data_IF_628773178406
#
_entry.id   IF_628773178406
#
_cell.length_a   1.000
_cell.length_b   1.000
_cell.length_c   1.000
_cell.angle_alpha   90.00
_cell.angle_beta   90.00
_cell.angle_gamma   90.00
#
_symmetry.space_group_name_H-M   'P 1'
#
loop_
_entity.id
_entity.type
_entity.pdbx_description
1 polymer ?
#
# COMPACT_ATOMS: atom_id res chain seq x y z
N UNK A 1 -2.38 19.33 -2.46
CA UNK A 1 -2.18 19.42 -4.02
C UNK A 1 -2.06 18.06 -4.32
N UNK A 2 -2.51 17.00 -5.61
CA UNK A 2 -2.95 15.80 -5.37
C UNK A 2 -1.61 15.27 -6.22
N UNK A 3 -1.39 14.16 -5.38
CA UNK A 3 -0.42 13.26 -5.88
C UNK A 3 -0.72 11.97 -6.87
N UNK A 4 -2.02 11.91 -6.63
CA UNK A 4 -2.07 10.16 -7.10
C UNK A 4 -3.71 10.65 -7.58
N UNK A 5 -3.96 10.20 -8.96
CA UNK A 5 -5.57 10.73 -9.65
C UNK A 5 -5.98 9.21 -10.28
N UNK A 6 -6.69 8.76 -9.69
CA UNK A 6 -7.65 7.63 -10.42
C UNK A 6 -8.59 7.74 -11.44
N UNK A 7 -8.78 7.80 -12.74
CA UNK A 7 -10.28 8.56 -13.41
C UNK A 7 -10.75 7.30 -14.19
N UNK A 8 -11.68 6.54 -13.96
CA UNK A 8 -12.57 6.10 -14.79
C UNK A 8 -11.77 4.44 -15.05
N UNK A 9 -11.16 4.17 -13.89
CA UNK A 9 -10.59 3.09 -13.96
C UNK A 9 -11.31 2.00 -14.16
N UNK A 10 -10.91 1.39 -15.15
CA UNK A 10 -11.76 -0.05 -15.62
C UNK A 10 -11.03 -0.98 -15.63
N UNK A 11 -11.05 -2.35 -15.18
CA UNK A 11 -10.26 -3.39 -15.63
C UNK A 11 -11.31 -4.74 -15.85
N UNK A 12 -11.35 -5.34 -16.85
CA UNK A 12 -11.74 -6.48 -17.30
C UNK A 12 -10.97 -7.54 -17.69
N UNK A 13 -10.88 -8.75 -17.53
CA UNK A 13 -10.26 -9.79 -17.56
C UNK A 13 -10.95 -10.77 -18.20
N UNK A 14 -10.33 -11.69 -19.67
CA UNK A 14 -10.96 -12.33 -20.29
C UNK A 14 -9.39 -13.26 -20.57
N UNK A 15 -10.28 -14.82 -20.71
CA UNK A 15 -9.70 -15.74 -20.89
C UNK A 15 -9.38 -15.93 -22.08
N UNK A 16 -8.44 -16.63 -22.60
CA UNK A 16 -8.28 -16.68 -24.45
C UNK A 16 -7.98 -17.02 -25.11
N UNK A 17 -9.40 -17.80 -24.80
CA UNK A 17 -10.49 -18.95 -25.68
C UNK A 17 -12.11 -18.63 -25.03
N UNK A 18 -12.21 -17.77 -24.89
CA UNK A 18 -13.70 -16.82 -25.09
C UNK A 18 -14.89 -17.70 -24.01
N UNK A 19 -14.14 -17.41 -23.11
CA UNK A 19 -14.65 -17.94 -21.21
C UNK A 19 -15.08 -16.46 -20.81
N UNK A 20 -15.54 -16.72 -19.58
CA UNK A 20 -16.25 -15.75 -19.07
C UNK A 20 -15.72 -14.70 -18.61
N UNK A 21 -16.18 -13.46 -18.78
CA UNK A 21 -15.31 -12.37 -19.00
C UNK A 21 -15.50 -11.86 -17.67
N UNK A 22 -14.78 -11.68 -16.25
CA UNK A 22 -14.36 -10.84 -15.01
C UNK A 22 -14.59 -9.57 -15.28
N UNK A 23 -15.13 -8.56 -14.75
CA UNK A 23 -15.21 -7.26 -14.61
C UNK A 23 -14.56 -6.80 -13.09
N UNK A 24 -13.49 -7.02 -13.09
CA UNK A 24 -13.03 -6.49 -11.89
C UNK A 24 -12.78 -5.04 -10.82
N UNK A 25 -13.68 -4.19 -12.09
CA UNK A 25 -13.19 -2.77 -11.95
C UNK A 25 -13.81 -1.86 -12.88
N UNK A 26 -15.19 -1.32 -12.53
CA UNK A 26 -16.04 -0.94 -13.63
C UNK A 26 -15.78 0.94 -13.39
N UNK A 27 -15.59 1.51 -12.60
CA UNK A 27 -15.71 2.65 -13.14
C UNK A 27 -15.01 3.37 -11.55
N UNK A 28 -13.84 3.21 -11.40
CA UNK A 28 -12.85 3.42 -10.33
C UNK A 28 -11.88 5.19 -10.36
N UNK A 29 -12.99 5.63 -9.12
CA UNK A 29 -12.74 7.57 -9.11
C UNK A 29 -12.17 7.88 -7.93
N UNK A 30 -11.14 8.27 -7.69
CA UNK A 30 -10.99 8.85 -6.45
C UNK A 30 -9.38 9.97 -6.69
N UNK A 31 -8.85 10.16 -5.82
CA UNK A 31 -7.69 11.63 -5.50
C UNK A 31 -7.03 11.03 -4.32
N UNK A 32 -5.76 10.95 -4.20
CA UNK A 32 -4.85 11.23 -3.06
C UNK A 32 -4.31 12.25 -2.54
N UNK A 33 -4.16 12.93 -1.26
CA UNK A 33 -3.30 14.15 -1.75
C UNK A 33 -1.80 14.09 -0.97
N UNK A 34 -1.02 14.78 -1.55
CA UNK A 34 0.29 14.96 -0.71
C UNK A 34 0.47 14.54 0.37
N UNK A 35 1.34 13.70 1.43
CA UNK A 35 0.95 13.31 2.95
C UNK A 35 0.21 13.05 3.38
N UNK A 36 -1.34 12.46 2.28
CA UNK A 36 -2.70 11.78 2.87
C UNK A 36 -2.04 10.28 3.33
N UNK A 37 -2.99 9.51 4.23
CA UNK A 37 -2.92 8.14 4.44
C UNK A 37 -4.20 7.96 4.04
N UNK A 38 -4.67 7.13 3.02
CA UNK A 38 -5.76 6.59 2.93
C UNK A 38 -5.56 4.99 3.44
N UNK A 39 -6.85 4.40 3.05
CA UNK A 39 -7.01 3.12 3.32
C UNK A 39 -8.38 2.52 2.49
N UNK A 40 -8.09 1.57 1.77
CA UNK A 40 -9.05 1.17 1.13
C UNK A 40 -9.62 -0.19 1.59
N UNK A 41 -10.73 -0.58 1.67
CA UNK A 41 -11.83 -1.48 2.50
C UNK A 41 -12.51 -2.45 1.46
N UNK A 42 -12.87 -3.07 1.62
CA UNK A 42 -14.11 -3.94 0.93
C UNK A 42 -13.92 -4.88 0.63
N UNK A 43 -14.83 -6.08 0.73
CA UNK A 43 -15.04 -7.64 0.29
C UNK A 43 -14.31 -8.24 -0.47
N UNK A 44 -14.10 -9.45 -0.18
CA UNK A 44 -13.22 -10.34 -1.07
C UNK A 44 -13.87 -10.21 -2.83
N UNK A 45 -12.77 -9.92 -3.29
CA UNK A 45 -13.30 -10.01 -4.54
C UNK A 45 -14.09 -8.38 -4.91
N UNK A 46 -13.65 -7.73 -4.48
CA UNK A 46 -14.41 -6.29 -4.86
C UNK A 46 -13.50 -5.58 -5.35
N UNK A 47 -12.42 -6.11 -5.80
CA UNK A 47 -11.61 -5.27 -7.04
C UNK A 47 -10.01 -4.68 -6.10
N UNK A 48 -9.99 -4.71 -5.08
CA UNK A 48 -8.84 -4.18 -3.79
C UNK A 48 -7.69 -4.65 -4.68
N UNK A 49 -6.99 -5.58 -4.94
CA UNK A 49 -5.70 -6.42 -5.22
C UNK A 49 -5.65 -6.15 -6.89
N UNK A 50 -6.44 -6.12 -7.60
CA UNK A 50 -6.81 -5.61 -8.93
C UNK A 50 -6.50 -4.03 -9.16
N UNK A 51 -7.21 -3.12 -8.33
CA UNK A 51 -6.83 -1.95 -8.22
C UNK A 51 -5.61 -1.65 -8.11
N UNK A 52 -4.94 -2.20 -6.93
CA UNK A 52 -3.79 -1.86 -5.75
C UNK A 52 -2.47 -2.43 -6.87
N UNK A 53 -2.46 -3.90 -7.83
CA UNK A 53 -1.88 -3.68 -8.76
C UNK A 53 -1.73 -2.91 -10.38
N UNK A 54 -2.93 -2.08 -10.48
CA UNK A 54 -2.49 -1.26 -11.34
C UNK A 54 -1.77 0.19 -10.58
N UNK A 55 -2.15 0.42 -10.06
CA UNK A 55 -1.76 1.67 -9.18
C UNK A 55 -0.26 1.40 -8.74
N UNK A 56 0.28 0.18 -8.60
CA UNK A 56 1.62 -0.08 -8.85
C UNK A 56 2.57 -0.95 -9.95
N UNK A 57 1.72 0.14 -11.02
CA UNK A 57 2.12 -0.45 -12.35
C UNK A 57 2.73 -2.17 -12.90
N UNK A 58 1.91 -2.65 -12.28
CA UNK A 58 2.13 -4.15 -11.89
C UNK A 58 1.20 -4.59 -13.41
N UNK A 59 -0.39 -3.77 -13.33
CA UNK A 59 -1.17 -4.48 -14.56
C UNK A 59 -1.54 -3.22 -14.81
N UNK A 60 -2.04 -3.23 -16.63
CA UNK A 60 -2.59 -2.04 -16.61
C UNK A 60 -4.32 -2.06 -16.87
N UNK A 61 -4.63 -1.04 -16.66
CA UNK A 61 -6.03 -0.92 -16.66
C UNK A 61 -6.86 -1.21 -18.47
N UNK A 62 -8.03 -1.39 -18.31
CA UNK A 62 -8.66 -1.87 -19.56
C UNK A 62 -9.28 -0.69 -20.26
N UNK A 63 -9.71 0.91 -19.66
CA UNK A 63 -9.48 1.82 -19.56
C UNK A 63 -9.74 2.73 -18.42
N UNK A 64 -9.48 3.93 -18.68
CA UNK A 64 -9.46 4.91 -17.53
C UNK A 64 -7.96 5.38 -17.71
N UNK A 65 -7.61 5.95 -16.47
CA UNK A 65 -5.89 6.48 -16.20
C UNK A 65 -5.66 6.35 -14.89
N UNK A 66 -4.43 6.50 -14.53
CA UNK A 66 -4.02 6.50 -13.40
C UNK A 66 -2.57 7.48 -13.78
N UNK A 67 -2.66 8.65 -12.74
CA UNK A 67 -1.61 9.87 -12.71
C UNK A 67 -1.09 10.01 -11.11
N UNK A 68 0.00 9.59 -11.01
CA UNK A 68 1.19 9.89 -10.17
C UNK A 68 1.83 11.07 -10.61
N UNK A 69 2.04 12.07 -9.39
CA UNK A 69 2.69 13.21 -9.94
C UNK A 69 2.57 13.88 -11.44
N UNK A 70 1.56 14.21 -11.59
CA UNK A 70 2.05 14.64 -13.26
C UNK A 70 2.15 13.24 -14.29
N UNK A 71 2.62 12.40 -14.02
CA UNK A 71 2.65 10.99 -14.78
C UNK A 71 1.71 10.09 -14.93
N UNK A 72 1.48 9.59 -16.31
CA UNK A 72 0.17 9.03 -16.67
C UNK A 72 1.48 7.42 -16.41
N UNK A 73 0.58 6.90 -15.67
CA UNK A 73 1.35 5.11 -15.29
C UNK A 73 0.94 3.80 -16.61
N UNK A 74 -0.16 4.54 -17.23
CA UNK A 74 -1.09 3.63 -18.20
C UNK A 74 -0.05 3.48 -19.83
N UNK A 75 0.44 4.86 -19.67
CA UNK A 75 1.31 5.38 -20.72
C UNK A 75 3.05 5.18 -20.34
N UNK A 76 3.59 4.78 -19.28
CA UNK A 76 5.13 4.21 -19.14
C UNK A 76 5.12 3.11 -19.86
N UNK A 77 6.30 3.09 -21.10
CA UNK A 77 6.89 2.30 -21.49
C UNK A 77 6.90 0.98 -20.80
N UNK A 78 7.27 -0.32 -21.20
CA UNK A 78 7.10 -1.54 -20.57
C UNK A 78 8.69 -1.45 -20.14
N UNK A 79 9.95 -0.75 -20.60
CA UNK A 79 11.30 -1.02 -20.30
C UNK A 79 11.52 -0.08 -19.11
N UNK A 80 10.62 1.17 -19.20
CA UNK A 80 10.85 2.28 -17.83
C UNK A 80 9.55 1.59 -16.53
N UNK A 81 9.16 1.33 -16.78
CA UNK A 81 8.16 0.37 -15.65
C UNK A 81 8.82 0.17 -14.21
N UNK A 82 9.89 -0.71 -14.56
CA UNK A 82 10.61 -1.20 -13.43
C UNK A 82 11.00 -0.07 -12.51
N UNK A 83 12.01 0.55 -13.65
CA UNK A 83 12.52 2.23 -12.72
C UNK A 83 11.45 3.38 -12.20
N UNK A 84 10.91 3.17 -12.74
CA UNK A 84 9.89 4.09 -12.58
C UNK A 84 9.35 3.32 -10.64
N UNK A 85 8.67 2.30 -11.00
CA UNK A 85 8.77 1.67 -9.74
C UNK A 85 9.55 1.84 -8.75
N UNK A 86 10.68 1.71 -8.80
CA UNK A 86 11.51 1.58 -7.82
C UNK A 86 11.99 2.85 -7.36
N UNK A 87 11.85 4.37 -8.10
CA UNK A 87 12.03 5.32 -7.98
C UNK A 87 11.16 6.07 -7.18
N UNK A 88 9.39 6.13 -7.33
CA UNK A 88 8.60 6.35 -7.17
C UNK A 88 7.77 5.55 -6.21
N UNK A 89 7.88 4.42 -6.03
CA UNK A 89 7.02 3.20 -5.40
C UNK A 89 7.48 2.85 -4.36
N UNK A 90 6.99 2.92 -3.44
CA UNK A 90 7.37 1.68 -1.70
C UNK A 90 6.28 0.82 -1.80
N UNK A 91 6.81 -0.48 -1.82
CA UNK A 91 5.97 -1.91 -1.49
C UNK A 91 6.28 -2.43 -0.23
N UNK A 92 4.70 -2.45 0.62
CA UNK A 92 5.10 -3.46 2.22
C UNK A 92 3.53 -4.51 1.58
N UNK A 93 3.94 -5.44 1.80
CA UNK A 93 3.45 -6.97 1.20
C UNK A 93 2.81 -7.66 2.49
N UNK A 94 1.47 -8.42 2.46
CA UNK A 94 1.14 -9.24 3.46
C UNK A 94 2.18 -10.08 3.83
N UNK A 95 2.93 -11.05 3.05
CA UNK A 95 4.14 -11.86 3.13
C UNK A 95 5.56 -11.63 3.50
N UNK A 96 5.68 -10.25 3.74
CA UNK A 96 7.02 -9.71 3.62
C UNK A 96 7.67 -9.46 2.54
N UNK A 97 7.69 -10.29 1.91
CA UNK A 97 8.48 -10.56 0.42
C UNK A 97 9.96 -10.18 0.57
N UNK A 98 10.39 -11.12 1.45
CA UNK A 98 12.02 -10.80 1.61
C UNK A 98 12.54 -11.76 1.23
N UNK A 99 13.98 -12.12 0.23
CA UNK A 99 14.53 -12.87 0.22
C UNK A 99 15.14 -13.71 0.91
N UNK A 100 15.11 -15.06 1.42
CA UNK A 100 15.71 -15.96 2.60
C UNK A 100 17.19 -15.96 2.50
N UNK A 101 18.02 -15.66 1.15
CA UNK A 101 19.18 -16.00 1.06
C UNK A 101 19.83 -14.74 1.34
N UNK A 102 19.24 -13.82 1.79
CA UNK A 102 19.42 -12.24 2.11
C UNK A 102 19.48 -11.62 3.27
N UNK A 103 20.51 -11.26 3.72
CA UNK A 103 20.45 -10.34 5.17
C UNK A 103 19.45 -9.63 5.10
N UNK A 104 19.11 -8.81 5.95
CA UNK A 104 18.14 -7.85 6.20
C UNK A 104 18.37 -6.73 5.35
N UNK A 105 19.80 -6.19 5.89
CA UNK A 105 20.48 -4.87 5.03
C UNK A 105 20.47 -5.10 3.53
N UNK A 106 20.96 -6.42 3.28
CA UNK A 106 20.76 -6.90 1.67
C UNK A 106 19.38 -6.62 1.26
N UNK A 107 18.00 -7.71 1.68
CA UNK A 107 16.82 -6.74 1.29
C UNK A 107 16.44 -5.50 1.27
N UNK A 108 16.65 -4.68 2.12
CA UNK A 108 16.52 -3.39 2.31
C UNK A 108 17.35 -1.98 1.49
N UNK A 109 18.58 -3.07 1.23
CA UNK A 109 19.32 -1.96 -0.14
C UNK A 109 19.17 -2.60 -1.29
N UNK A 110 18.68 -3.32 -1.75
CA UNK A 110 18.36 -4.16 -2.62
C UNK A 110 17.59 -3.00 -4.32
N UNK A 111 16.74 -2.06 -3.45
CA UNK A 111 16.35 -1.36 -4.90
C UNK A 111 17.15 -0.11 -5.19
N UNK A 112 18.08 0.30 -3.81
CA UNK A 112 19.03 1.02 -4.32
C UNK A 112 20.35 0.80 -4.75
N UNK A 113 20.78 -0.45 -5.01
CA UNK A 113 21.77 -1.11 -5.39
C UNK A 113 21.19 -1.30 -7.14
N UNK A 114 20.24 -1.72 -7.27
CA UNK A 114 19.21 -1.65 -8.73
C UNK A 114 19.63 0.01 -8.84
N UNK A 115 19.19 0.97 -8.40
CA UNK A 115 19.28 2.12 -8.82
C UNK A 115 20.75 2.39 -8.96
N UNK A 116 21.92 1.70 -8.65
CA UNK A 116 23.75 2.02 -8.76
C UNK A 116 23.86 3.06 -7.77
N UNK A 117 23.73 3.14 -7.35
CA UNK A 117 23.68 4.18 -5.80
C UNK A 117 25.19 3.54 -5.37
N UNK A 118 26.08 5.16 -4.85
CA UNK A 118 26.99 4.69 -4.29
C UNK A 118 26.73 4.02 -2.52
N UNK A 119 28.18 3.21 -2.15
CA UNK A 119 27.94 2.50 -0.78
C UNK A 119 27.58 3.65 -0.06
N UNK A 120 28.31 4.56 0.23
CA UNK A 120 28.29 5.56 1.05
C UNK A 120 27.07 6.48 1.23
N UNK A 121 26.05 6.77 -0.08
CA UNK A 121 24.87 7.07 0.37
C UNK A 121 23.64 6.08 0.10
N UNK A 122 24.14 4.68 0.26
CA UNK A 122 23.45 3.59 0.84
C UNK A 122 23.62 3.70 2.49
N UNK A 123 24.67 3.38 3.05
CA UNK A 123 24.78 3.57 4.26
C UNK A 123 24.02 5.07 4.96
N UNK A 124 24.43 6.53 4.39
CA UNK A 124 23.66 7.25 4.29
C UNK A 124 22.42 7.35 5.05
N UNK A 125 21.71 6.59 3.54
CA UNK A 125 20.29 6.53 3.86
C UNK A 125 19.79 5.10 4.87
N UNK A 126 20.52 4.13 4.86
CA UNK A 126 19.98 2.76 5.73
C UNK A 126 20.15 3.15 7.36
N UNK A 127 21.13 3.71 8.16
CA UNK A 127 21.62 3.59 9.19
C UNK A 127 20.11 4.48 10.04
N UNK A 128 19.59 5.95 9.88
CA UNK A 128 19.04 6.33 9.63
C UNK A 128 17.57 5.83 10.15
N UNK A 129 17.65 5.25 9.10
CA UNK A 129 16.21 4.51 8.63
C UNK A 129 15.99 3.16 9.70
N UNK A 130 17.09 2.09 9.86
CA UNK A 130 17.45 0.86 10.30
C UNK A 130 16.96 1.46 12.02
N UNK A 131 17.44 2.54 12.58
CA UNK A 131 17.50 3.00 13.85
C UNK A 131 15.82 3.38 14.21
N UNK A 132 14.99 4.27 13.38
CA UNK A 132 13.80 4.27 13.39
C UNK A 132 12.70 3.43 13.63
N UNK A 133 13.33 2.55 12.17
CA UNK A 133 12.33 1.12 12.90
C UNK A 133 12.55 -0.01 13.31
N UNK A 134 13.43 0.44 14.57
CA UNK A 134 14.08 -0.39 15.64
C UNK A 134 14.57 -2.04 15.10
N UNK A 135 15.33 -1.66 13.59
CA UNK A 135 16.02 -2.89 13.28
C UNK A 135 17.54 -2.79 13.03
N UNK A 136 17.93 -1.68 13.78
CA UNK A 136 19.46 -1.92 13.40
C UNK A 136 19.97 -2.62 14.05
N UNK A 137 20.33 -3.35 14.88
CA UNK A 137 21.18 -4.50 15.35
C UNK A 137 20.57 -5.83 14.96
N UNK A 138 19.60 -5.96 13.62
CA UNK A 138 19.28 -6.94 13.06
C UNK A 138 19.43 -7.04 11.16
N UNK A 139 19.95 -5.53 11.05
CA UNK A 139 20.52 -5.63 9.48
C UNK A 139 21.57 -6.78 9.06
N UNK A 140 22.16 -7.75 9.90
CA UNK A 140 23.19 -8.87 9.73
C UNK A 140 22.50 -10.31 9.87
N UNK A 141 21.13 -10.15 10.30
CA UNK A 141 20.16 -11.75 10.11
C UNK A 141 19.71 -12.21 8.55
N UNK A 142 19.37 -12.75 8.97
CA UNK A 142 18.23 -13.33 7.85
C UNK A 142 17.19 -13.59 8.09
N UNK A 143 16.13 -13.23 7.12
CA UNK A 143 14.83 -13.41 7.17
C UNK A 143 14.30 -14.75 8.10
N UNK A 144 14.97 -15.58 8.13
CA UNK A 144 14.88 -16.90 8.92
C UNK A 144 14.93 -16.89 10.41
N UNK A 145 15.61 -15.39 10.60
CA UNK A 145 16.45 -15.93 12.46
C UNK A 145 15.39 -14.57 12.95
N UNK A 146 14.10 -14.35 12.27
CA UNK A 146 13.80 -12.66 13.11
C UNK A 146 12.34 -13.31 13.12
N UNK A 147 11.32 -12.44 13.64
CA UNK A 147 10.13 -12.35 13.98
C UNK A 147 9.57 -11.80 12.60
N UNK A 148 7.85 -12.57 12.76
CA UNK A 148 7.01 -11.76 11.41
C UNK A 148 6.91 -10.51 12.00
N UNK A 149 6.76 -9.13 13.01
CA UNK A 149 7.04 -8.04 13.01
C UNK A 149 8.43 -7.61 12.67
N UNK A 150 9.47 -7.93 13.04
CA UNK A 150 10.74 -7.59 12.54
C UNK A 150 10.76 -7.68 10.91
N UNK A 151 10.55 -8.83 10.28
CA UNK A 151 10.26 -8.77 8.90
C UNK A 151 9.38 -7.70 8.33
N UNK A 152 8.67 -7.28 8.59
CA UNK A 152 7.40 -6.84 8.52
C UNK A 152 8.58 -5.07 8.37
N UNK A 153 8.89 -4.85 9.26
CA UNK A 153 9.79 -3.68 10.08
C UNK A 153 10.93 -3.57 8.76
N UNK A 154 11.48 -4.92 8.44
CA UNK A 154 12.42 -4.58 7.53
C UNK A 154 12.03 -4.60 5.98
N UNK A 155 10.37 -5.20 5.67
CA UNK A 155 10.19 -4.73 4.50
C UNK A 155 9.39 -3.29 4.53
N UNK A 156 8.96 -2.73 5.40
CA UNK A 156 8.56 -1.19 5.39
C UNK A 156 10.12 -0.27 5.30
N UNK A 157 11.26 -0.69 5.59
CA UNK A 157 12.43 0.08 5.55
C UNK A 157 13.07 -0.38 4.10
N UNK A 158 12.58 -1.21 3.18
CA UNK A 158 12.97 -1.24 2.10
C UNK A 158 11.93 -0.80 0.97
N UNK A 159 10.80 -0.64 1.26
CA UNK A 159 9.83 0.59 0.93
C UNK A 159 10.17 1.60 0.90
N UNK A 160 10.73 2.23 2.02
CA UNK A 160 11.63 3.86 2.39
C UNK A 160 12.60 4.04 1.72
N UNK A 161 13.52 2.99 1.16
CA UNK A 161 14.98 3.17 1.67
C UNK A 161 15.11 4.47 0.03
N UNK A 162 14.53 4.36 -1.02
CA UNK A 162 14.62 5.15 -1.96
C UNK A 162 13.84 6.60 -1.95
N UNK A 163 13.24 6.61 -0.88
CA UNK A 163 12.41 7.74 -0.01
C UNK A 163 11.14 7.87 -1.31
N UNK A 164 10.26 7.40 -1.79
CA UNK A 164 9.00 6.84 -2.32
C UNK A 164 8.02 8.10 -2.54
N UNK A 165 7.24 8.60 -3.38
CA UNK A 165 6.43 9.23 -3.47
C UNK A 165 5.48 8.65 -2.78
N UNK A 166 4.42 7.70 -3.10
CA UNK A 166 3.85 6.56 -2.49
C UNK A 166 3.94 5.58 -1.92
N UNK A 167 3.68 4.74 -0.92
CA UNK A 167 3.89 3.95 -0.03
C UNK A 167 2.01 2.90 -0.57
N UNK A 168 2.67 1.71 -1.30
CA UNK A 168 1.40 0.58 -1.01
C UNK A 168 1.39 -0.11 -0.62
N UNK A 169 0.94 -0.36 0.37
CA UNK A 169 0.75 -1.68 1.28
C UNK A 169 -0.38 -2.27 0.87
N UNK A 170 0.05 -3.90 1.11
CA UNK A 170 -1.22 -4.71 0.79
C UNK A 170 -1.34 -5.53 1.88
N UNK A 171 -2.37 -5.34 2.22
CA UNK A 171 -2.88 -6.24 3.69
C UNK A 171 -1.85 -6.04 4.72
N UNK A 172 -1.05 -4.98 5.63
CA UNK A 172 0.60 -5.56 6.20
C UNK A 172 0.53 -6.00 7.36
N UNK A 173 -0.46 -6.19 8.12
CA UNK A 173 -0.78 -6.58 9.18
C UNK A 173 -1.42 -8.11 8.96
N UNK A 174 -1.78 -8.40 7.77
CA UNK A 174 -2.51 -9.85 7.83
C UNK A 174 -1.92 -11.07 8.40
N UNK A 175 -0.51 -11.27 8.29
CA UNK A 175 0.49 -12.25 8.95
C UNK A 175 1.14 -11.85 10.50
N UNK A 176 0.94 -10.57 11.06
CA UNK A 176 1.31 -10.53 11.93
C UNK A 176 0.31 -10.29 13.49
N UNK A 177 0.57 -10.51 14.67
CA UNK A 177 -0.25 -10.94 15.78
C UNK A 177 0.05 -9.34 16.36
N UNK A 178 -1.39 -9.45 17.18
CA UNK A 178 -1.67 -8.35 17.73
C UNK A 178 -0.99 -6.82 18.39
N UNK A 179 0.06 -7.13 18.95
CA UNK A 179 1.16 -6.86 19.40
C UNK A 179 2.51 -6.06 18.13
N UNK A 180 3.04 -6.77 17.45
CA UNK A 180 3.53 -6.42 16.15
C UNK A 180 2.79 -5.75 14.99
N UNK A 181 1.67 -5.80 14.98
CA UNK A 181 0.22 -5.14 14.64
C UNK A 181 -0.01 -3.23 14.79
N UNK A 182 0.18 -3.46 15.96
CA UNK A 182 0.19 -2.46 16.75
C UNK A 182 1.52 -1.11 17.03
N UNK A 183 2.54 -2.21 16.36
CA UNK A 183 3.58 -1.48 16.14
C UNK A 183 3.99 -1.04 14.66
N UNK A 184 3.37 -1.64 13.83
CA UNK A 184 3.44 -1.18 12.68
C UNK A 184 2.71 0.00 12.23
N UNK A 185 1.24 -0.24 12.59
CA UNK A 185 0.44 0.36 12.69
C UNK A 185 0.82 2.15 13.08
N UNK A 186 1.39 2.03 14.40
CA UNK A 186 1.86 3.45 14.94
C UNK A 186 3.11 3.66 13.86
N UNK A 187 3.82 2.48 13.58
CA UNK A 187 5.32 3.53 12.53
C UNK A 187 4.40 4.06 11.53
N UNK A 188 3.55 3.38 10.58
CA UNK A 188 3.22 4.02 10.09
C UNK A 188 2.11 4.98 9.91
N UNK A 189 1.98 5.37 11.01
CA UNK A 189 1.16 6.84 11.54
C UNK A 189 2.10 8.12 11.54
N UNK A 190 3.40 7.43 12.29
CA UNK A 190 5.03 8.46 12.22
C UNK A 190 5.67 8.48 10.76
N UNK A 191 5.34 7.94 10.37
CA UNK A 191 6.15 8.03 8.84
C UNK A 191 5.50 8.90 8.38
N UNK A 192 3.91 8.65 8.08
CA UNK A 192 2.94 9.58 7.66
C UNK A 192 3.33 10.83 8.09
N UNK A 193 2.90 10.96 9.18
CA UNK A 193 3.06 12.35 10.30
C UNK A 193 4.20 13.39 9.77
N UNK A 194 5.21 12.30 9.30
CA UNK A 194 6.41 13.39 8.03
C UNK A 194 6.39 13.52 6.83
N UNK A 195 5.24 13.49 6.23
CA UNK A 195 4.49 13.72 4.89
C UNK A 195 4.77 12.20 4.13
N UNK A 196 4.77 11.61 4.63
CA UNK A 196 4.95 10.27 3.49
C UNK A 196 3.47 9.90 3.32
N UNK A 197 3.37 9.70 1.60
CA UNK A 197 1.60 9.62 1.31
C UNK A 197 1.99 7.88 1.63
N UNK A 198 0.52 7.61 1.72
CA UNK A 198 0.56 5.82 2.22
C UNK A 198 -1.05 5.79 1.68
N UNK A 199 -1.19 4.76 0.52
CA UNK A 199 -2.19 3.51 0.61
C UNK A 199 -2.38 1.93 0.93
N UNK A 200 -2.82 2.02 1.59
CA UNK A 200 -3.40 0.73 2.40
C UNK A 200 -4.35 0.14 2.26
N UNK A 201 -4.49 -0.88 1.38
CA UNK A 201 -5.58 -1.86 1.26
C UNK A 201 -5.42 -2.90 2.48
N UNK A 202 -7.07 -3.14 2.96
CA UNK A 202 -6.96 -3.69 4.03
C UNK A 202 -8.66 -4.43 4.29
N UNK A 203 -8.38 -5.42 5.02
CA UNK A 203 -10.26 -5.87 5.52
C UNK A 203 -9.81 -5.39 7.10
N UNK A 204 -8.84 -5.55 7.58
CA UNK A 204 -9.11 -5.20 8.99
C UNK A 204 -9.51 -3.26 9.79
N UNK A 205 -10.57 -3.54 9.63
CA UNK A 205 -11.09 -2.17 10.29
C UNK A 205 -9.82 -1.95 11.37
N UNK A 206 -9.51 -2.06 12.38
CA UNK A 206 -7.96 -1.77 12.91
C UNK A 206 -6.97 -1.61 12.57
N UNK A 207 -6.94 -1.50 11.57
CA UNK A 207 -5.47 -1.25 10.27
C UNK A 207 -6.16 -0.09 9.75
N UNK A 208 -7.51 0.19 9.64
CA UNK A 208 -8.06 1.23 8.44
C UNK A 208 -7.98 2.37 9.45
N UNK A 209 -8.47 2.09 10.31
CA UNK A 209 -8.72 3.08 11.58
C UNK A 209 -7.56 3.67 12.09
N UNK A 210 -6.50 3.41 11.28
CA UNK A 210 -5.26 4.55 11.35
C UNK A 210 -4.73 5.35 10.33
N UNK A 211 -5.52 5.18 9.48
CA UNK A 211 -5.73 6.18 7.95
C UNK A 211 -6.53 7.16 8.58
N UNK A 212 -5.93 8.46 7.61
CA UNK A 212 -6.62 9.72 7.72
C UNK A 212 -8.18 10.01 7.16
N UNK A 213 -8.23 8.77 6.27
CA UNK A 213 -9.21 8.59 5.24
C UNK A 213 -9.83 6.74 4.75
N UNK A 214 -10.83 6.61 4.57
CA UNK A 214 -10.97 5.53 4.31
C UNK A 214 -12.20 5.12 3.09
N UNK A 215 -11.51 4.38 2.07
CA UNK A 215 -12.25 4.26 0.67
C UNK A 215 -13.12 2.89 1.16
N UNK A 216 -14.54 2.90 0.56
CA UNK A 216 -15.28 1.26 0.69
C UNK A 216 -14.90 1.27 -1.09
N UNK A 217 -14.84 0.17 -1.78
CA UNK A 217 -15.28 -0.59 -2.73
C UNK A 217 -15.87 -1.87 -2.55
N UNK A 218 -16.97 -1.57 -3.49
CA UNK A 218 -18.19 -3.06 -3.57
C UNK A 218 -17.92 -2.76 -4.91
N UNK A 219 -18.18 -4.32 -6.00
CA UNK A 219 -18.53 -4.33 -7.22
C UNK A 219 -17.60 -3.88 -7.69
N UNK A 220 -16.42 -3.65 -7.71
CA UNK A 220 -15.24 -2.66 -8.76
C UNK A 220 -15.58 -1.14 -8.69
N UNK A 221 -16.25 -0.69 -7.76
CA UNK A 221 -16.18 0.85 -7.60
C UNK A 221 -16.24 1.23 -6.17
N UNK A 222 -15.53 2.44 -6.14
CA UNK A 222 -15.86 3.52 -4.61
C UNK A 222 -17.01 3.89 -4.68
N UNK A 223 -17.20 3.32 -3.83
CA UNK A 223 -19.05 4.02 -3.70
C UNK A 223 -19.06 4.41 -2.12
N UNK A 224 -18.14 4.56 -1.01
CA UNK A 224 -18.18 5.06 -0.06
C UNK A 224 -16.99 5.79 0.19
N UNK A 225 -16.89 6.81 1.34
CA UNK A 225 -15.86 7.08 1.79
C UNK A 225 -16.02 7.57 3.27
N UNK A 226 -14.78 7.55 4.41
CA UNK A 226 -14.95 8.39 5.40
C UNK A 226 -14.14 8.90 5.80
N UNK A 227 -13.98 10.64 5.89
CA UNK A 227 -12.38 11.07 6.51
C UNK A 227 -12.36 10.91 8.47
N UNK A 228 -11.62 11.39 8.22
CA UNK A 228 -11.36 10.83 10.02
C UNK A 228 -11.75 11.98 10.67
N UNK A 229 -11.68 13.22 9.92
CA UNK A 229 -11.15 14.59 10.77
C UNK A 229 -10.66 14.59 12.54
N UNK A 230 -11.67 15.26 13.09
CA UNK A 230 -10.85 15.16 14.55
C UNK A 230 -10.91 13.59 15.54
N UNK A 231 -11.41 12.61 14.68
CA UNK A 231 -11.55 11.18 15.45
C UNK A 231 -10.51 10.90 15.93
N UNK A 232 -10.51 10.42 16.93
CA UNK A 232 -9.55 8.89 17.62
C UNK A 232 -9.58 8.05 16.52
N UNK A 233 -8.52 6.95 16.90
CA UNK A 233 -9.03 5.35 16.27
C UNK A 233 -9.70 5.01 16.31
N UNK A 234 -9.89 4.85 17.81
CA UNK A 234 -11.20 4.16 18.68
C UNK A 234 -12.55 4.82 18.13
N UNK A 235 -12.70 5.97 17.98
CA UNK A 235 -14.40 6.58 17.03
C UNK A 235 -13.80 6.14 15.74
N UNK A 236 -12.79 6.35 14.77
CA UNK A 236 -13.12 6.03 13.52
C UNK A 236 -13.39 4.43 13.00
N UNK A 237 -13.10 3.47 14.15
CA UNK A 237 -13.40 1.76 14.54
C UNK A 237 -14.62 1.56 14.25
N UNK A 238 -15.09 2.58 15.06
CA UNK A 238 -16.75 2.76 15.46
C UNK A 238 -17.05 3.06 13.62
N UNK A 239 -16.70 4.55 13.49
CA UNK A 239 -17.62 4.49 12.40
C UNK A 239 -17.86 3.49 10.94
N UNK A 240 -16.22 3.04 10.44
CA UNK A 240 -16.18 2.13 10.06
C UNK A 240 -17.03 0.82 9.87
N UNK A 241 -16.70 0.21 11.61
CA UNK A 241 -17.57 -0.82 11.76
C UNK A 241 -19.12 -0.69 11.55
N UNK A 242 -20.10 0.28 11.94
CA UNK A 242 -20.97 0.88 11.44
C UNK A 242 -21.47 0.82 10.24
N UNK A 243 -20.44 1.61 9.52
CA UNK A 243 -20.38 1.32 7.87
C UNK A 243 -20.65 0.42 7.37
N UNK A 244 -19.18 -0.70 7.90
CA UNK A 244 -19.31 -2.26 7.02
C UNK A 244 -20.85 -3.12 7.70
N UNK A 245 -21.23 -2.88 8.21
CA UNK A 245 -22.44 -3.05 9.16
C UNK A 245 -23.94 -3.09 8.42
N UNK A 246 -24.22 -1.75 7.83
CA UNK A 246 -25.35 -0.93 7.20
C UNK A 246 -24.65 -1.70 5.55
N UNK A 247 -23.72 -1.71 4.86
CA UNK A 247 -23.58 -2.19 3.79
C UNK A 247 -23.48 -4.08 3.65
N UNK A 248 -23.99 -4.20 4.43
CA UNK A 248 -24.15 -5.70 4.88
C UNK A 248 -25.31 -6.33 4.66
N UNK A 249 -25.93 -5.26 5.72
CA UNK A 249 -27.41 -5.69 5.83
C UNK A 249 -28.35 -5.07 4.47
N UNK A 250 -28.13 -4.53 3.65
CA UNK A 250 -28.43 -4.34 1.95
C UNK A 250 -29.26 -2.94 2.49
N UNK A 251 -28.75 -1.70 3.37
CA UNK A 251 -29.49 -0.64 2.88
C UNK A 251 -30.61 -0.13 3.30
N UNK A 252 -32.16 -1.74 3.35
CA UNK A 252 -33.44 -1.54 3.97
C UNK A 252 -33.43 -0.64 5.12
N UNK A 253 -33.85 0.66 5.18
CA UNK A 253 -34.36 1.09 5.83
C UNK A 253 -33.78 2.90 5.49
N UNK A 254 -34.54 3.70 4.85
CA UNK A 254 -35.13 4.81 4.62
C UNK A 254 -36.30 5.30 3.39
#
# INVERSE_FOLDING_TARGET
MSILEVNGVKKVYSTRFGGARVEALKNVNFTVEAGEYVAIMGESGSGKTTLLNILAALDKPTAGTVMLEGNDLTAIRDKEVAAFRRDHLGFVFQEFNLLDTFTLEDNILLPAVLARLSYQEMQQRLKPLAQELGIADLLKKYPYEVSGGQKQRAAAARALIMKPRLILADEPTGALDSKATDELLGLFGRINAKGQTILMVTHSVKAASHAGRVLFIKDGEVFHQIYRGSSTNEQLYQKISDTLTMLATGGEQA
#
